data_IF_922590711026
#
_entry.id   IF_922590711026
#
_cell.length_a   1.000
_cell.length_b   1.000
_cell.length_c   1.000
_cell.angle_alpha   90.00
_cell.angle_beta   90.00
_cell.angle_gamma   90.00
#
_symmetry.space_group_name_H-M   'P 1'
#
loop_
_entity.id
_entity.type
_entity.pdbx_description
1 polymer ?
#
# COMPACT_ATOMS: atom_id res chain seq x y z
N UNK A 1 38.38 -3.47 7.03
CA UNK A 1 36.93 -2.17 6.19
C UNK A 1 35.91 -2.79 6.98
N UNK A 2 35.62 -1.45 7.74
CA UNK A 2 34.02 -1.84 8.52
C UNK A 2 33.35 -1.30 7.78
N UNK A 3 31.99 -1.49 7.59
CA UNK A 3 30.85 -1.66 7.22
C UNK A 3 30.19 -0.38 7.74
N UNK A 4 29.97 0.75 7.44
CA UNK A 4 28.95 2.02 8.13
C UNK A 4 27.97 1.02 9.04
N UNK A 5 28.11 1.14 9.78
CA UNK A 5 26.37 0.53 10.78
C UNK A 5 25.67 1.58 10.04
N UNK A 6 24.60 1.38 9.31
CA UNK A 6 23.65 2.31 9.16
C UNK A 6 22.93 2.77 10.35
N UNK A 7 23.12 3.91 10.70
CA UNK A 7 22.64 4.52 11.88
C UNK A 7 20.69 4.07 12.34
N UNK A 8 21.07 3.59 13.13
CA UNK A 8 19.36 3.62 13.97
C UNK A 8 19.34 4.91 14.48
N UNK A 9 19.50 5.64 14.15
CA UNK A 9 18.79 7.06 14.66
C UNK A 9 17.71 7.47 13.19
N UNK A 10 16.55 7.51 13.42
CA UNK A 10 15.69 8.22 12.73
C UNK A 10 15.11 7.32 12.30
N UNK A 11 14.49 6.07 12.33
CA UNK A 11 14.03 5.22 11.47
C UNK A 11 12.17 5.78 11.71
N UNK A 12 11.52 6.57 10.72
CA UNK A 12 10.27 7.17 11.07
C UNK A 12 9.18 5.95 10.37
N UNK A 13 8.31 5.67 10.85
CA UNK A 13 7.85 4.33 10.72
C UNK A 13 6.71 4.92 9.16
N UNK A 14 7.26 3.84 8.08
CA UNK A 14 6.31 4.34 7.19
C UNK A 14 5.01 3.84 6.88
N UNK A 15 4.55 4.52 6.26
CA UNK A 15 3.57 4.56 4.76
C UNK A 15 3.43 2.92 4.24
N UNK A 16 2.17 1.97 4.25
CA UNK A 16 2.59 0.92 3.46
C UNK A 16 1.35 0.92 2.52
N UNK A 17 1.69 0.05 1.25
CA UNK A 17 0.81 0.29 0.14
C UNK A 17 0.17 -1.35 0.18
N UNK A 18 -0.88 -1.57 -0.15
CA UNK A 18 -1.23 -2.62 -0.47
C UNK A 18 -1.87 -3.01 -1.59
N UNK A 19 -1.45 -3.57 -2.48
CA UNK A 19 -1.88 -4.13 -3.81
C UNK A 19 -2.59 -5.70 -3.74
N UNK A 20 -3.91 -5.34 -4.17
CA UNK A 20 -4.68 -6.88 -4.99
C UNK A 20 -4.30 -6.89 -6.12
N UNK A 21 -3.31 -8.48 -7.03
CA UNK A 21 -3.03 -8.18 -8.16
C UNK A 21 -3.65 -9.54 -8.73
N UNK A 22 -3.36 -10.40 -9.64
CA UNK A 22 -3.54 -11.45 -9.98
C UNK A 22 -2.82 -12.27 -9.37
N UNK A 23 -3.35 -13.38 -8.99
CA UNK A 23 -2.88 -14.56 -8.16
C UNK A 23 -1.16 -15.45 -9.02
N UNK A 24 -0.76 -15.71 -8.59
CA UNK A 24 0.73 -15.88 -8.63
C UNK A 24 1.07 -17.28 -7.77
N UNK A 25 1.78 -18.20 -8.63
CA UNK A 25 2.60 -19.10 -7.33
C UNK A 25 3.92 -19.43 -7.42
N UNK A 26 5.13 -18.26 -6.65
CA UNK A 26 6.53 -18.47 -6.74
C UNK A 26 7.00 -19.42 -6.49
N UNK A 27 6.29 -20.88 -6.05
CA UNK A 27 7.62 -21.61 -6.07
C UNK A 27 6.73 -23.05 -5.15
N UNK A 28 5.79 -23.34 -4.91
CA UNK A 28 5.01 -24.51 -4.59
C UNK A 28 3.08 -23.99 -4.60
N UNK A 29 2.37 -24.63 -3.65
CA UNK A 29 1.13 -24.30 -3.21
C UNK A 29 0.37 -22.96 -2.94
N UNK A 30 1.41 -22.44 -2.22
CA UNK A 30 1.12 -21.06 -1.71
C UNK A 30 0.60 -20.11 -2.94
N UNK A 31 -0.98 -19.84 -3.05
CA UNK A 31 -1.07 -19.11 -3.90
C UNK A 31 -0.96 -17.33 -2.83
N UNK A 32 -0.28 -16.29 -4.01
CA UNK A 32 0.53 -15.12 -3.63
C UNK A 32 -0.99 -14.16 -4.56
N UNK A 33 -1.85 -13.31 -3.48
CA UNK A 33 -2.94 -12.71 -4.63
C UNK A 33 -2.58 -10.87 -4.07
N UNK A 34 -1.93 -10.55 -2.72
CA UNK A 34 -2.17 -9.31 -2.14
C UNK A 34 -0.35 -9.41 -2.02
N UNK A 35 -0.20 -8.21 -2.21
CA UNK A 35 1.52 -7.52 -1.76
C UNK A 35 1.27 -6.06 -1.20
N UNK A 36 2.15 -6.16 0.45
CA UNK A 36 2.13 -5.03 0.98
C UNK A 36 3.33 -4.39 1.16
N UNK A 37 4.21 -3.35 0.66
CA UNK A 37 5.50 -2.68 0.32
C UNK A 37 5.27 -1.36 0.87
N UNK A 38 6.42 -0.83 1.10
CA UNK A 38 6.69 0.58 1.34
C UNK A 38 6.38 1.52 0.38
N UNK A 39 5.45 2.85 0.93
CA UNK A 39 5.53 3.74 0.03
C UNK A 39 6.06 4.37 -0.88
N UNK A 40 7.41 4.62 0.12
CA UNK A 40 8.48 4.99 -0.79
C UNK A 40 8.79 4.09 -1.91
N UNK A 41 8.52 3.44 -2.30
CA UNK A 41 8.63 2.33 -3.32
C UNK A 41 8.13 3.03 -4.70
N UNK A 42 6.95 3.81 -4.45
CA UNK A 42 6.79 4.68 -5.69
C UNK A 42 7.67 5.61 -6.06
N UNK A 43 8.74 5.97 -5.32
CA UNK A 43 9.91 6.54 -5.42
C UNK A 43 10.86 5.83 -6.62
N UNK A 44 10.58 4.90 -6.64
CA UNK A 44 11.71 3.82 -7.21
C UNK A 44 11.90 4.52 -8.31
N UNK A 45 13.00 4.76 -9.27
CA UNK A 45 13.06 4.89 -10.84
C UNK A 45 12.25 4.62 -11.45
N UNK A 46 12.31 2.79 -11.31
CA UNK A 46 11.19 2.19 -12.28
C UNK A 46 9.58 2.15 -12.18
N UNK A 47 9.10 2.57 -11.35
CA UNK A 47 8.32 3.03 -11.35
C UNK A 47 8.00 4.88 -12.40
N UNK A 48 6.82 5.03 -13.13
CA UNK A 48 6.69 5.59 -13.58
C UNK A 48 6.61 6.74 -12.81
N UNK A 49 7.61 8.00 -13.15
CA UNK A 49 7.84 9.27 -13.04
C UNK A 49 7.13 10.79 -13.61
N UNK A 50 6.75 11.37 -13.69
CA UNK A 50 6.28 11.79 -11.96
C UNK A 50 5.45 11.47 -11.43
N UNK A 51 4.89 10.49 -12.08
CA UNK A 51 3.10 10.05 -11.58
C UNK A 51 3.38 9.29 -10.13
N UNK A 52 4.36 8.39 -10.24
CA UNK A 52 4.74 8.02 -8.67
C UNK A 52 5.33 8.35 -7.03
N UNK A 53 5.63 9.52 -7.92
CA UNK A 53 6.16 10.74 -6.78
C UNK A 53 5.00 11.74 -6.17
N UNK A 54 4.29 11.79 -7.20
CA UNK A 54 2.84 12.33 -7.16
C UNK A 54 2.03 11.74 -5.92
N UNK A 55 1.68 10.31 -6.76
CA UNK A 55 1.07 9.89 -5.73
C UNK A 55 1.59 9.39 -4.24
N UNK A 56 2.73 9.39 -4.30
CA UNK A 56 3.37 9.23 -2.68
C UNK A 56 3.09 10.29 -1.92
N UNK A 57 3.06 11.56 -2.70
CA UNK A 57 2.81 12.87 -2.05
C UNK A 57 1.23 13.05 -1.75
N UNK A 58 0.70 12.43 -2.45
CA UNK A 58 -1.59 12.11 -2.12
C UNK A 58 -1.48 11.50 -1.14
N UNK A 59 -0.60 10.29 -1.18
CA UNK A 59 -0.97 8.99 -0.29
C UNK A 59 -0.63 9.02 0.85
N UNK A 60 0.56 9.74 1.45
CA UNK A 60 0.96 9.59 2.78
C UNK A 60 1.01 11.16 3.59
N UNK A 61 0.37 12.09 2.26
CA UNK A 61 -0.21 13.47 3.24
C UNK A 61 -0.37 12.97 4.79
N UNK A 62 -0.40 13.42 5.71
CA UNK A 62 -1.65 13.31 7.49
C UNK A 62 -1.69 12.06 7.78
N UNK A 63 -1.03 10.95 7.09
CA UNK A 63 -0.97 9.83 7.39
C UNK A 63 -0.11 9.12 8.77
N UNK A 64 -0.70 8.29 9.66
CA UNK A 64 -0.13 7.91 10.89
C UNK A 64 0.86 6.65 9.95
N UNK A 65 2.17 7.10 10.95
CA UNK A 65 3.38 5.96 10.77
C UNK A 65 2.76 4.17 10.85
N UNK A 66 3.23 3.46 9.82
CA UNK A 66 2.19 2.10 9.93
C UNK A 66 0.97 1.59 9.36
N UNK A 67 0.42 2.81 9.11
CA UNK A 67 -0.93 2.98 7.85
C UNK A 67 -0.64 1.85 6.93
N UNK A 68 -1.31 1.11 6.74
CA UNK A 68 -1.88 0.44 5.05
C UNK A 68 -3.18 1.25 4.38
N UNK A 69 -2.43 1.54 3.33
CA UNK A 69 -3.59 2.39 2.30
C UNK A 69 -3.38 0.88 0.73
N UNK A 70 -5.03 0.55 0.94
CA UNK A 70 -5.39 -0.52 -0.50
C UNK A 70 -5.29 0.54 -1.43
N UNK A 71 -4.57 0.20 -2.56
CA UNK A 71 -4.64 1.25 -3.93
C UNK A 71 -5.57 1.00 -4.67
N UNK A 72 -6.26 -0.48 -4.69
CA UNK A 72 -7.22 -0.56 -4.38
C UNK A 72 -8.79 0.45 -4.63
N UNK A 73 -8.53 0.93 -4.01
CA UNK A 73 -9.18 2.09 -3.12
C UNK A 73 -8.99 3.22 -3.31
N UNK A 74 -8.25 3.74 -4.37
CA UNK A 74 -7.31 4.95 -4.40
C UNK A 74 -8.26 6.14 -5.07
N UNK A 75 -9.24 6.04 -5.43
CA UNK A 75 -10.52 7.15 -5.68
C UNK A 75 -11.29 7.50 -3.97
N UNK A 76 -11.49 6.89 -3.11
CA UNK A 76 -11.27 7.03 -1.71
C UNK A 76 -9.93 8.15 -1.20
N UNK A 77 -8.96 7.34 -1.32
CA UNK A 77 -7.95 7.67 -0.53
C UNK A 77 -7.67 9.34 -1.18
N UNK A 78 -7.95 9.61 -2.71
CA UNK A 78 -7.70 10.91 -3.61
C UNK A 78 -8.62 11.81 -2.90
N UNK A 79 -9.55 11.85 -1.37
CA UNK A 79 -10.39 12.88 -1.26
C UNK A 79 -11.65 12.21 -1.56
N UNK A 80 -12.02 11.28 -2.20
CA UNK A 80 -13.19 10.56 -3.02
C UNK A 80 -13.57 11.29 -4.45
N UNK A 81 -12.27 11.53 -4.80
CA UNK A 81 -11.54 11.01 -6.33
C UNK A 81 -11.39 12.84 -6.94
N UNK A 82 -11.34 13.82 -5.86
CA UNK A 82 -10.79 15.14 -6.19
C UNK A 82 -9.60 15.43 -6.72
N UNK A 83 -8.49 14.65 -6.14
CA UNK A 83 -7.35 14.91 -6.23
C UNK A 83 -6.64 14.05 -7.14
N UNK A 84 -8.01 12.86 -8.01
CA UNK A 84 -7.75 12.35 -9.70
C UNK A 84 -6.96 13.01 -10.49
N UNK A 85 -7.29 14.12 -10.69
CA UNK A 85 -6.77 15.30 -11.75
C UNK A 85 -5.27 15.30 -11.35
N UNK A 86 -3.98 14.76 -10.19
CA UNK A 86 -3.21 15.01 -9.85
C UNK A 86 -1.86 13.86 -10.17
N UNK A 87 -3.14 12.49 -10.25
CA UNK A 87 -2.70 11.31 -9.78
C UNK A 87 -1.42 11.04 -11.71
N UNK A 88 -2.07 11.56 -12.35
CA UNK A 88 -1.49 11.12 -14.55
C UNK A 88 -1.83 9.62 -13.80
N UNK A 89 -1.02 8.63 -14.39
CA UNK A 89 -1.33 7.60 -14.85
C UNK A 89 -0.97 6.16 -14.15
N UNK A 90 -2.26 6.17 -13.48
CA UNK A 90 -2.14 5.34 -11.75
C UNK A 90 -2.21 3.84 -11.99
N UNK A 91 -2.58 3.79 -13.27
CA UNK A 91 -2.47 1.53 -13.61
C UNK A 91 -1.47 1.35 -14.09
N UNK A 92 -0.68 2.23 -14.55
CA UNK A 92 0.95 2.05 -14.84
C UNK A 92 1.80 1.83 -13.55
N UNK A 93 1.58 3.09 -12.96
CA UNK A 93 2.25 3.42 -11.90
C UNK A 93 2.15 1.42 -11.01
N UNK A 94 0.55 0.97 -10.59
CA UNK A 94 0.60 -0.08 -10.00
C UNK A 94 0.78 -1.19 -10.69
N UNK A 95 0.93 -0.85 -11.42
CA UNK A 95 2.20 -2.60 -12.81
C UNK A 95 3.57 -2.20 -12.20
N UNK A 96 3.73 -1.01 -12.74
CA UNK A 96 5.51 -0.96 -12.04
C UNK A 96 5.99 -1.58 -10.87
N UNK A 97 4.95 -1.41 -9.69
CA UNK A 97 5.42 -1.68 -8.24
C UNK A 97 4.86 -3.10 -7.86
N UNK A 98 4.20 -3.80 -8.93
CA UNK A 98 3.71 -5.56 -9.15
C UNK A 98 5.77 -5.71 -9.85
N UNK A 99 5.82 -5.12 -11.04
CA UNK A 99 7.11 -5.58 -11.58
C UNK A 99 8.17 -5.35 -10.54
N UNK A 100 8.05 -4.24 -9.90
CA UNK A 100 9.29 -4.08 -9.41
C UNK A 100 9.68 -4.91 -7.65
N UNK A 101 8.56 -5.77 -6.93
CA UNK A 101 8.20 -6.76 -6.00
C UNK A 101 9.02 -8.09 -6.93
N UNK A 102 8.84 -8.38 -7.73
CA UNK A 102 8.21 -9.66 -8.93
C UNK A 102 10.11 -9.49 -9.08
N UNK A 103 10.67 -8.51 -9.06
CA UNK A 103 12.34 -8.67 -9.56
C UNK A 103 12.75 -8.49 -8.48
N UNK A 104 12.67 -8.37 -7.03
CA UNK A 104 13.49 -8.35 -6.42
C UNK A 104 14.01 -6.89 -6.08
N UNK A 105 13.13 -6.07 -6.41
CA UNK A 105 14.23 -4.61 -6.45
C UNK A 105 13.64 -3.66 -5.09
N UNK A 106 12.45 -4.06 -4.22
CA UNK A 106 12.09 -3.41 -3.17
C UNK A 106 11.53 -4.99 -2.33
N UNK A 107 11.30 -5.07 -0.83
CA UNK A 107 11.11 -5.56 -0.25
C UNK A 107 9.94 -5.71 -0.06
N UNK A 108 8.90 -6.20 0.27
CA UNK A 108 7.39 -6.48 0.04
C UNK A 108 6.50 -8.02 1.07
N UNK A 109 6.02 -8.01 1.86
CA UNK A 109 4.99 -8.84 2.17
C UNK A 109 4.12 -9.27 1.45
N UNK A 110 4.32 -10.59 0.43
CA UNK A 110 3.13 -11.18 0.07
C UNK A 110 2.35 -12.09 0.86
N UNK A 111 1.29 -12.20 0.36
CA UNK A 111 -0.13 -12.59 0.84
C UNK A 111 -0.74 -13.44 0.09
N UNK A 112 -1.52 -14.33 0.51
CA UNK A 112 -2.65 -15.12 0.11
C UNK A 112 -3.71 -14.91 0.95
N UNK A 113 -4.36 -13.81 0.64
CA UNK A 113 -5.53 -13.80 1.21
C UNK A 113 -6.94 -14.53 1.13
N UNK A 114 -7.87 -14.62 1.74
CA UNK A 114 -9.36 -15.66 1.23
C UNK A 114 -9.38 -14.62 0.28
N UNK A 115 -10.74 -15.33 -0.39
CA UNK A 115 -11.56 -14.47 -1.69
C UNK A 115 -12.05 -13.47 -0.93
N UNK A 116 -13.02 -13.43 0.11
CA UNK A 116 -14.03 -12.69 0.62
C UNK A 116 -12.81 -11.20 1.23
N UNK A 117 -11.46 -11.69 2.47
CA UNK A 117 -10.72 -10.61 2.68
C UNK A 117 -10.22 -9.92 0.98
N UNK A 118 -9.77 -10.35 0.60
CA UNK A 118 -9.20 -9.69 -0.93
C UNK A 118 -10.18 -8.60 -1.05
N UNK A 119 -11.15 -9.29 -1.53
CA UNK A 119 -12.73 -8.61 -2.05
C UNK A 119 -12.65 -7.59 -1.32
N UNK A 120 -12.98 -7.38 -0.08
CA UNK A 120 -13.05 -6.46 0.99
C UNK A 120 -12.05 -5.20 1.04
N UNK A 121 -10.84 -5.61 0.98
CA UNK A 121 -9.60 -4.13 0.46
C UNK A 121 -9.92 -4.33 -0.71
N UNK A 122 -10.05 -4.31 -1.60
CA UNK A 122 -10.75 -4.50 -3.01
C UNK A 122 -11.55 -3.13 -3.26
N UNK A 123 -12.56 -2.93 -2.23
CA UNK A 123 -13.61 -1.91 -2.33
C UNK A 123 -13.56 -1.55 -1.42
N UNK A 124 -14.34 -0.01 -1.06
CA UNK A 124 -14.24 1.18 -0.48
C UNK A 124 -14.82 0.43 0.79
N UNK A 125 -14.66 1.89 1.95
CA UNK A 125 -14.21 1.37 3.20
C UNK A 125 -15.74 1.32 3.63
N UNK A 126 -16.86 1.83 2.91
CA UNK A 126 -18.23 1.59 3.69
C UNK A 126 -18.95 0.80 2.28
N UNK A 127 -18.52 -0.32 1.27
CA UNK A 127 -18.78 -0.85 0.40
C UNK A 127 -19.02 -2.37 1.27
N UNK A 128 -19.95 -3.09 0.64
CA UNK A 128 -20.16 -4.12 1.23
C UNK A 128 -20.24 -5.05 0.36
N UNK A 129 -19.45 -6.54 1.02
CA UNK A 129 -19.16 -7.79 -0.19
C UNK A 129 -20.31 -8.91 0.35
N UNK A 130 -21.34 -9.60 -1.06
CA UNK A 130 -22.16 -10.46 -0.49
C UNK A 130 -21.82 -11.61 -0.41
N UNK A 131 -21.46 -13.10 -0.02
CA UNK A 131 -20.76 -14.28 -0.34
C UNK A 131 -22.20 -15.22 -0.57
N UNK A 132 -22.69 -15.67 -1.74
CA UNK A 132 -23.50 -16.72 -1.51
C UNK A 132 -23.41 -18.00 -0.86
N UNK A 133 -23.90 -18.19 0.22
CA UNK A 133 -23.81 -19.88 0.79
C UNK A 133 -25.03 -20.86 0.34
N UNK A 134 -24.57 -21.61 -0.68
CA UNK A 134 -25.00 -22.63 -1.20
C UNK A 134 -25.69 -23.68 -0.28
N UNK A 135 -25.17 -24.07 1.03
CA UNK A 135 -25.69 -25.02 2.43
C UNK A 135 -27.57 -23.95 2.98
N UNK A 136 -26.59 -22.84 2.99
CA UNK A 136 -27.89 -22.30 3.90
C UNK A 136 -29.15 -21.53 2.60
N UNK A 137 -29.03 -21.67 1.31
CA UNK A 137 -29.30 -20.97 0.18
C UNK A 137 -30.00 -19.31 1.02
N UNK A 138 -28.54 -18.65 1.17
CA UNK A 138 -28.85 -17.61 1.59
C UNK A 138 -27.45 -16.47 1.00
N UNK A 139 -27.27 -15.70 1.66
CA UNK A 139 -26.34 -14.17 1.60
C UNK A 139 -25.57 -14.41 2.45
N UNK A 140 -24.29 -14.30 2.66
CA UNK A 140 -23.76 -13.43 4.18
C UNK A 140 -23.29 -12.54 3.22
N UNK A 141 -23.34 -11.02 4.34
CA UNK A 141 -22.43 -9.72 4.13
C UNK A 141 -21.49 -9.60 5.13
N UNK A 142 -21.48 -9.36 4.48
CA UNK A 142 -19.70 -8.46 4.98
C UNK A 142 -19.62 -7.05 4.96
N UNK A 143 -18.79 -5.80 5.47
CA UNK A 143 -18.99 -4.82 5.34
C UNK A 143 -17.82 -4.37 5.99
N UNK A 144 -17.76 -2.75 7.05
CA UNK A 144 -16.77 -2.01 7.07
C UNK A 144 -16.18 -2.43 7.86
N UNK A 145 -16.39 -3.13 8.92
CA UNK A 145 -15.74 -3.95 10.33
C UNK A 145 -15.77 -5.33 9.48
N UNK A 146 -16.15 -6.37 9.15
CA UNK A 146 -14.96 -7.08 8.71
C UNK A 146 -13.38 -6.39 7.94
N UNK A 147 -13.66 -5.46 6.71
CA UNK A 147 -12.76 -4.71 6.36
C UNK A 147 -11.56 -4.66 7.12
N UNK A 148 -11.88 -3.42 8.20
CA UNK A 148 -10.90 -3.40 9.32
C UNK A 148 -10.15 -4.50 9.96
N UNK A 149 -10.86 -5.79 10.40
CA UNK A 149 -10.23 -6.86 10.64
C UNK A 149 -9.45 -7.56 10.04
N UNK A 150 -9.55 -7.05 8.91
CA UNK A 150 -8.51 -8.13 7.53
C UNK A 150 -7.65 -6.95 7.36
N UNK A 151 -7.62 -5.27 7.06
CA UNK A 151 -6.68 -4.51 7.45
C UNK A 151 -6.00 -4.90 8.67
N UNK A 152 -6.24 -4.98 9.70
CA UNK A 152 -5.74 -5.05 10.75
C UNK A 152 -4.61 -6.36 11.45
N UNK A 153 -5.32 -7.27 10.64
CA UNK A 153 -4.72 -8.69 10.35
C UNK A 153 -3.28 -8.24 9.34
N UNK A 154 -3.31 -7.98 8.45
CA UNK A 154 -2.56 -7.31 7.68
C UNK A 154 -1.39 -6.55 8.64
N UNK A 155 -1.97 -5.65 9.04
CA UNK A 155 -1.12 -4.84 9.90
C UNK A 155 -0.44 -5.34 10.97
N UNK A 156 -1.04 -6.55 11.34
CA UNK A 156 -0.08 -7.13 12.59
C UNK A 156 0.45 -8.34 12.15
N UNK A 157 0.63 -9.11 11.11
CA UNK A 157 1.66 -9.69 10.04
C UNK A 157 2.77 -8.72 9.86
N UNK A 158 2.47 -7.15 9.33
CA UNK A 158 3.50 -6.10 9.01
C UNK A 158 4.23 -5.81 10.31
N UNK A 159 3.69 -5.59 11.03
CA UNK A 159 4.05 -5.35 12.25
C UNK A 159 5.11 -6.17 12.80
N UNK A 160 5.01 -7.42 13.00
CA UNK A 160 5.53 -8.29 13.31
C UNK A 160 7.38 -8.15 12.51
N UNK A 161 6.84 -8.17 10.97
CA UNK A 161 8.24 -8.09 10.06
C UNK A 161 9.16 -6.70 10.26
N UNK A 162 8.66 -5.66 10.53
CA UNK A 162 9.05 -4.19 10.50
C UNK A 162 9.90 -4.41 11.77
N UNK A 163 9.47 -5.22 13.23
CA UNK A 163 10.10 -5.00 14.41
C UNK A 163 11.52 -5.23 14.15
N UNK A 164 12.09 -6.28 13.04
CA UNK A 164 13.09 -6.77 13.12
C UNK A 164 13.81 -5.94 11.70
N UNK A 165 13.55 -5.20 10.90
CA UNK A 165 13.81 -5.00 9.80
C UNK A 165 12.76 -4.09 9.00
N UNK A 166 12.81 -3.03 8.53
CA UNK A 166 11.89 -2.22 7.72
C UNK A 166 11.99 -2.57 6.07
N UNK A 167 10.74 -2.32 5.61
CA UNK A 167 10.51 -3.10 4.74
C UNK A 167 11.47 -2.13 3.63
N UNK A 168 12.46 -2.63 2.72
CA UNK A 168 13.75 -1.95 2.30
C UNK A 168 12.77 -1.08 0.78
N UNK A 169 12.86 0.01 0.72
CA UNK A 169 12.14 0.47 -0.47
C UNK A 169 12.61 0.36 -1.80
N UNK A 170 13.56 0.29 -2.22
CA UNK A 170 14.36 -0.06 -3.32
C UNK A 170 15.64 0.72 -3.44
N UNK A 171 16.39 0.80 -4.17
CA UNK A 171 17.64 1.80 -4.74
C UNK A 171 17.80 3.13 -5.38
N UNK A 172 18.41 4.06 -5.08
CA UNK A 172 18.30 5.46 -5.59
C UNK A 172 16.78 6.12 -6.01
N UNK A 173 15.95 6.25 -4.79
CA UNK A 173 14.78 6.82 -4.78
C UNK A 173 14.55 8.01 -5.27
N UNK A 174 14.07 8.79 -5.53
CA UNK A 174 13.92 10.08 -5.92
C UNK A 174 13.28 10.89 -4.47
N UNK A 175 13.58 12.34 -4.38
CA UNK A 175 13.14 13.22 -3.45
C UNK A 175 11.93 12.75 -3.54
N UNK A 176 10.94 12.95 -2.37
CA UNK A 176 9.38 13.05 -2.05
C UNK A 176 9.80 14.83 -2.28
N UNK A 177 8.18 14.93 -3.28
CA UNK A 177 7.50 16.72 -3.78
C UNK A 177 7.97 17.51 -2.43
N UNK A 178 8.71 18.46 -2.58
CA UNK A 178 9.44 19.27 -1.39
C UNK A 178 8.14 19.78 -0.47
N UNK A 179 8.03 20.06 0.19
CA UNK A 179 6.60 20.54 1.33
C UNK A 179 7.04 22.16 1.08
N UNK A 180 5.95 22.65 0.53
CA UNK A 180 5.71 24.15 0.72
C UNK A 180 5.86 24.27 1.97
N UNK A 181 6.59 24.98 3.27
CA UNK A 181 6.48 25.35 4.55
C UNK A 181 5.32 26.36 5.02
N UNK A 182 4.46 26.19 5.30
CA UNK A 182 3.17 27.11 6.03
C UNK A 182 4.37 27.93 6.28
N UNK A 183 4.37 28.69 6.35
CA UNK A 183 5.36 29.93 7.14
C UNK A 183 4.36 31.23 6.07
N UNK A 184 3.53 31.95 6.15
CA UNK A 184 3.37 33.04 6.05
C UNK A 184 1.53 32.66 6.14
N UNK A 185 0.45 32.58 6.57
CA UNK A 185 -0.44 33.65 6.83
C UNK A 185 -1.19 33.95 7.92
N UNK A 186 -0.50 34.86 8.21
CA UNK A 186 -1.00 35.75 9.86
C UNK A 186 -1.56 36.97 8.98
N UNK A 187 -3.18 36.97 9.51
CA UNK A 187 -4.05 38.40 9.96
C UNK A 187 -3.98 38.97 8.53
N UNK A 188 -5.50 39.14 7.89
CA UNK A 188 -5.92 40.42 8.10
C UNK A 188 -7.49 40.09 8.43
#
# INVERSE_FOLDING_TARGET
>A
MTKPKSSEANRTPDVYLLLAHEAYFPGGAQEINTTVVAAASLLHPQVRQPDGVRIHDLLTRGRRPGEIIPLATLTHELGGGADWPEVGDWEYVTTDLVQLVRAGRCDALSLGLPEIARALVCNGPHSHVRAYDAAADDFIVYGSAERAAVLAEVGAFLASLVTEQDLWPGDGLLAPLARPSRTGQEAR
#
